data_IF_343419655178
#
_entry.id   IF_343419655178
#
_cell.length_a   1.000
_cell.length_b   1.000
_cell.length_c   1.000
_cell.angle_alpha   90.00
_cell.angle_beta   90.00
_cell.angle_gamma   90.00
#
_symmetry.space_group_name_H-M   'P 1'
#
loop_
_entity.id
_entity.type
_entity.pdbx_description
1 polymer ?
#
# COMPACT_ATOMS: atom_id res chain seq x y z
N UNK A 1 18.18 -10.91 7.49
CA UNK A 1 17.52 -10.04 6.32
C UNK A 1 16.98 -9.01 6.70
N UNK A 2 18.17 -7.76 5.65
CA UNK A 2 17.47 -6.60 5.56
C UNK A 2 16.38 -6.15 6.11
N UNK A 3 15.16 -5.76 6.82
CA UNK A 3 14.16 -5.40 6.19
C UNK A 3 14.47 -3.98 5.60
N UNK A 4 14.18 -4.48 4.16
CA UNK A 4 14.25 -3.40 3.16
C UNK A 4 12.50 -2.61 3.39
N UNK A 5 12.97 -1.24 3.96
CA UNK A 5 11.92 -0.49 4.24
C UNK A 5 11.48 0.40 3.11
N UNK A 6 10.27 1.03 2.35
CA UNK A 6 10.31 1.72 1.63
C UNK A 6 9.21 2.54 1.95
N UNK A 7 8.98 4.10 1.58
CA UNK A 7 8.34 4.89 1.92
C UNK A 7 7.20 5.26 1.24
N UNK A 8 5.54 4.85 1.95
CA UNK A 8 4.67 4.68 1.29
C UNK A 8 4.03 6.17 1.36
N UNK A 9 3.84 6.65 0.14
CA UNK A 9 3.00 8.04 -0.08
C UNK A 9 1.99 8.14 0.53
N UNK A 10 1.00 6.83 0.88
CA UNK A 10 0.05 6.79 1.12
C UNK A 10 0.16 6.79 2.79
N UNK A 11 0.46 6.39 3.40
CA UNK A 11 0.92 6.19 4.77
C UNK A 11 1.49 7.37 5.00
N UNK A 12 2.35 8.10 4.47
CA UNK A 12 3.26 9.09 4.69
C UNK A 12 4.69 8.66 6.17
N UNK A 13 4.78 7.35 6.01
CA UNK A 13 5.88 6.46 6.71
C UNK A 13 6.80 5.65 5.96
N UNK A 14 7.52 5.19 6.67
CA UNK A 14 8.06 3.70 6.31
C UNK A 14 7.26 2.69 6.49
N UNK A 15 7.26 1.60 5.20
CA UNK A 15 6.32 0.14 5.68
C UNK A 15 7.56 -0.81 5.02
N UNK A 16 7.59 -2.23 5.20
CA UNK A 16 8.08 -3.64 5.46
C UNK A 16 7.46 -3.41 3.73
N UNK A 17 8.53 -4.42 2.56
CA UNK A 17 8.31 -4.73 2.17
C UNK A 17 6.51 -5.58 1.57
N UNK A 18 6.30 -6.60 2.10
CA UNK A 18 5.01 -7.18 2.19
C UNK A 18 3.64 -6.37 2.65
N UNK A 19 4.04 -5.40 3.52
CA UNK A 19 2.93 -4.33 3.70
C UNK A 19 2.99 -3.58 2.27
N UNK A 20 3.73 -3.18 1.62
CA UNK A 20 4.00 -2.40 0.79
C UNK A 20 3.25 -2.95 -0.76
N UNK A 21 3.06 -3.98 -0.80
CA UNK A 21 2.68 -5.21 -1.51
C UNK A 21 1.58 -5.64 -1.17
N UNK A 22 0.83 -5.80 0.24
CA UNK A 22 -0.64 -5.92 0.16
C UNK A 22 -1.69 -4.42 0.14
N UNK A 23 -0.95 -3.61 0.16
CA UNK A 23 -1.70 -2.15 -0.45
C UNK A 23 -1.71 -2.03 -1.84
N UNK A 24 -0.54 -2.46 -2.86
CA UNK A 24 -0.86 -2.85 -4.35
C UNK A 24 -1.75 -3.09 -4.56
N UNK A 25 -1.53 -4.85 -4.39
CA UNK A 25 -3.00 -5.36 -4.20
C UNK A 25 -3.68 -5.16 -4.33
N UNK A 26 -4.39 -4.49 -3.07
CA UNK A 26 -5.86 -3.90 -2.84
C UNK A 26 -5.75 -2.84 -3.56
N UNK A 27 -5.14 -1.64 -4.16
CA UNK A 27 -5.15 -0.46 -4.82
C UNK A 27 -5.74 -1.51 -6.03
N UNK A 28 -5.18 -2.13 -6.69
CA UNK A 28 -5.38 -2.88 -8.12
C UNK A 28 -6.77 -3.48 -7.86
N UNK A 29 -7.40 -3.96 -6.60
CA UNK A 29 -8.26 -4.65 -6.31
C UNK A 29 -8.55 -6.24 -7.33
N UNK A 30 -7.10 -6.64 -6.55
CA UNK A 30 -6.61 -8.46 -7.20
C UNK A 30 -7.05 -8.85 -5.48
N UNK A 31 -7.08 -8.06 -4.27
CA UNK A 31 -7.02 -8.88 -2.82
C UNK A 31 -7.99 -7.45 -2.16
N UNK A 32 -9.22 -8.30 -1.45
CA UNK A 32 -9.49 -7.83 -0.53
C UNK A 32 -8.79 -6.71 0.27
N UNK A 33 -9.78 -5.74 0.88
CA UNK A 33 -9.11 -4.44 1.90
C UNK A 33 -8.95 -5.31 3.29
N UNK A 34 -9.41 -6.52 3.83
CA UNK A 34 -8.90 -6.98 4.49
C UNK A 34 -7.34 -7.14 4.74
N UNK A 35 -6.84 -7.23 3.86
CA UNK A 35 -5.09 -7.23 3.79
C UNK A 35 -4.60 -6.26 3.82
N UNK A 36 -5.59 -5.35 4.29
CA UNK A 36 -4.55 -3.93 4.42
C UNK A 36 -3.57 -3.89 5.65
N UNK A 37 -2.84 -3.15 5.61
CA UNK A 37 -2.11 -3.07 7.22
C UNK A 37 -3.09 -2.44 8.24
N UNK A 38 -3.03 -3.24 9.47
CA UNK A 38 -3.98 -2.74 10.63
C UNK A 38 -3.99 -1.77 10.76
N UNK A 39 -3.10 -0.94 10.58
CA UNK A 39 -3.01 1.05 10.53
C UNK A 39 -3.77 1.78 9.41
N UNK A 40 -4.20 1.02 8.58
CA UNK A 40 -4.97 1.50 7.14
C UNK A 40 -5.92 1.01 7.20
N UNK A 41 -6.67 1.91 7.85
CA UNK A 41 -8.67 1.48 7.45
C UNK A 41 -9.03 1.31 5.80
N UNK A 42 -10.09 -0.03 5.69
CA UNK A 42 -10.85 0.50 4.43
C UNK A 42 -11.38 1.84 4.04
N UNK A 43 -11.75 2.41 4.87
CA UNK A 43 -12.43 3.50 4.76
C UNK A 43 -11.63 5.03 4.61
N UNK A 44 -10.32 4.89 5.29
CA UNK A 44 -9.33 5.80 4.80
C UNK A 44 -8.64 5.55 3.89
N UNK A 45 -8.91 4.49 3.16
CA UNK A 45 -7.95 4.21 1.59
C UNK A 45 -8.90 4.42 0.46
N UNK A 46 -9.57 5.64 0.54
CA UNK A 46 -10.04 6.61 -0.79
C UNK A 46 -9.18 6.13 -2.05
N UNK A 47 -10.38 6.43 -3.47
CA UNK A 47 -9.42 6.38 -4.94
C UNK A 47 -8.77 6.93 -5.26
N UNK A 48 -8.58 8.40 -4.33
CA UNK A 48 -7.48 9.22 -4.52
C UNK A 48 -5.89 8.59 -3.67
N UNK A 49 -6.03 7.76 -2.94
CA UNK A 49 -5.31 7.44 -2.29
C UNK A 49 -4.77 5.99 -2.59
N UNK A 50 -5.49 5.59 -3.39
CA UNK A 50 -5.39 4.20 -4.21
C UNK A 50 -4.93 4.48 -5.49
N UNK A 51 -5.14 5.74 -6.25
CA UNK A 51 -4.71 6.17 -7.65
C UNK A 51 -2.67 6.98 -7.19
N UNK A 52 -2.61 7.29 -5.66
CA UNK A 52 -1.85 7.55 -5.47
C UNK A 52 -0.28 5.83 -5.53
N UNK A 53 -1.23 5.26 -4.87
CA UNK A 53 -0.57 3.68 -4.89
C UNK A 53 -0.24 3.37 -6.22
N UNK A 54 -0.97 3.48 -6.96
CA UNK A 54 -1.23 3.08 -8.57
C UNK A 54 0.30 3.82 -9.48
N UNK A 55 -0.19 4.94 -8.88
CA UNK A 55 1.63 5.67 -9.87
C UNK A 55 2.65 6.04 -8.87
N UNK A 56 2.61 4.92 -7.88
CA UNK A 56 4.05 4.87 -6.90
C UNK A 56 5.21 4.36 -7.64
N UNK A 57 6.65 5.32 -7.40
CA UNK A 57 7.40 4.22 -8.31
C UNK A 57 7.90 2.75 -7.79
N UNK A 58 7.82 2.81 -6.73
CA UNK A 58 7.53 1.23 -6.06
C UNK A 58 6.71 0.42 -6.44
N UNK A 59 5.66 1.18 -7.39
CA UNK A 59 3.97 0.15 -7.61
C UNK A 59 5.28 -1.30 -8.97
N UNK A 60 4.63 -2.58 -8.37
CA UNK A 60 4.84 -3.31 -9.62
C UNK A 60 4.49 -3.11 -10.68
N UNK A 61 5.57 -3.11 -11.86
CA UNK A 61 4.94 -2.95 -13.33
C UNK A 61 3.63 -4.46 -13.56
#
# INVERSE_FOLDING_TARGET
MENKTVFCPVLQRQVNGDDCFDISMVAEKTTPDRFLPKDLKPEDFTDDKKEICLKCKYHPE
#
